data_IF_914964106525
#
_entry.id   IF_914964106525
#
_cell.length_a   1.000
_cell.length_b   1.000
_cell.length_c   1.000
_cell.angle_alpha   90.00
_cell.angle_beta   90.00
_cell.angle_gamma   90.00
#
_symmetry.space_group_name_H-M   'P 1'
#
loop_
_entity.id
_entity.type
_entity.pdbx_description
1 polymer ?
#
# COMPACT_ATOMS: atom_id res chain seq x y z
N UNK A 1 -12.98 -13.43 -2.32
CA UNK A 1 -12.90 -12.36 -3.40
C UNK A 1 -11.24 -11.95 -2.83
N UNK A 2 -10.27 -11.10 -3.85
CA UNK A 2 -9.11 -10.87 -3.36
C UNK A 2 -9.02 -9.95 -2.78
N UNK A 3 -10.10 -9.09 -1.99
CA UNK A 3 -9.94 -8.75 -0.80
C UNK A 3 -9.74 -8.94 0.60
N UNK A 4 -10.25 -10.27 0.35
CA UNK A 4 -10.04 -11.34 1.98
C UNK A 4 -8.23 -11.47 1.94
N UNK A 5 -7.91 -11.36 0.88
CA UNK A 5 -6.17 -11.60 0.74
C UNK A 5 -5.91 -10.41 1.50
N UNK A 6 -6.10 -9.31 0.81
CA UNK A 6 -5.75 -7.76 1.77
C UNK A 6 -5.99 -7.44 3.11
N UNK A 7 -6.95 -8.20 3.53
CA UNK A 7 -7.45 -8.29 4.74
C UNK A 7 -6.60 -8.60 6.14
N UNK A 8 -6.66 -10.09 5.72
CA UNK A 8 -5.63 -11.11 6.30
C UNK A 8 -4.25 -10.25 6.24
N UNK A 9 -3.51 -10.21 5.17
CA UNK A 9 -2.43 -9.60 4.94
C UNK A 9 -2.22 -8.64 5.80
N UNK A 10 -3.40 -7.41 6.30
CA UNK A 10 -3.40 -6.01 6.92
C UNK A 10 -3.62 -6.59 8.13
N UNK A 11 -3.69 -7.89 8.96
CA UNK A 11 -3.56 -7.93 10.08
C UNK A 11 -1.82 -7.97 10.83
N UNK A 12 -1.18 -7.68 10.01
CA UNK A 12 0.23 -7.56 10.75
C UNK A 12 0.65 -6.43 10.79
N UNK A 13 -0.28 -5.22 10.96
CA UNK A 13 -0.33 -4.27 11.27
C UNK A 13 -0.66 -3.74 12.46
N UNK A 14 -2.25 -4.73 13.10
CA UNK A 14 -2.52 -4.82 14.38
C UNK A 14 -1.65 -5.60 15.22
N UNK A 15 -1.36 -6.48 14.64
CA UNK A 15 -0.46 -7.88 15.48
C UNK A 15 0.89 -7.07 15.70
N UNK A 16 1.48 -6.54 15.02
CA UNK A 16 3.27 -5.90 15.11
C UNK A 16 3.23 -4.07 15.35
N UNK A 17 2.90 -3.30 14.56
CA UNK A 17 2.68 -2.19 14.60
C UNK A 17 1.99 -1.55 15.68
N UNK A 18 0.95 -2.18 16.56
CA UNK A 18 -0.02 -1.65 17.60
C UNK A 18 0.93 -1.78 18.80
N UNK A 19 1.92 -2.94 19.09
CA UNK A 19 2.58 -3.01 20.28
C UNK A 19 3.70 -2.53 20.04
N UNK A 20 4.32 -1.97 18.31
CA UNK A 20 5.32 -1.61 18.88
C UNK A 20 5.47 -0.32 18.79
N UNK A 21 3.92 0.42 18.48
CA UNK A 21 3.95 1.99 19.15
C UNK A 21 3.41 1.68 20.61
N UNK A 22 2.46 0.87 20.90
CA UNK A 22 1.70 1.50 22.47
C UNK A 22 2.62 0.15 23.66
N UNK A 23 3.29 -0.39 23.28
CA UNK A 23 4.23 -0.80 24.26
C UNK A 23 3.79 -2.18 24.37
N UNK A 24 2.51 -2.73 24.01
CA UNK A 24 1.79 -4.12 24.63
C UNK A 24 0.47 -4.23 23.37
N UNK A 25 0.42 -5.57 23.41
CA UNK A 25 -0.69 -6.20 22.49
C UNK A 25 -1.92 -5.70 22.46
N UNK A 26 -2.70 -5.62 21.06
CA UNK A 26 -3.74 -5.03 20.76
C UNK A 26 -4.94 -6.00 21.28
N UNK A 27 -6.13 -5.93 22.05
CA UNK A 27 -7.02 -6.76 22.87
C UNK A 27 -7.90 -7.24 21.40
N UNK A 28 -8.51 -7.78 21.70
CA UNK A 28 -9.32 -8.49 20.51
C UNK A 28 -10.59 -7.42 20.05
N UNK A 29 -11.17 -6.86 21.03
CA UNK A 29 -12.37 -5.83 20.61
C UNK A 29 -11.93 -4.83 19.37
N UNK A 30 -10.27 -4.04 19.19
CA UNK A 30 -9.53 -3.43 18.75
C UNK A 30 -9.35 -4.22 17.76
N UNK A 31 -9.07 -5.41 17.30
CA UNK A 31 -8.50 -6.13 16.29
C UNK A 31 -9.87 -6.20 15.29
N UNK A 32 -11.01 -6.68 16.19
CA UNK A 32 -12.20 -6.77 15.42
C UNK A 32 -13.01 -5.16 14.69
N UNK A 33 -12.41 -4.48 15.52
CA UNK A 33 -12.84 -2.75 14.72
C UNK A 33 -11.69 -2.71 14.20
N UNK A 34 -10.64 -3.12 14.01
CA UNK A 34 -9.80 -2.46 12.18
C UNK A 34 -10.13 -3.34 11.86
N UNK A 35 -10.44 -4.90 11.29
CA UNK A 35 -11.15 -5.75 10.77
C UNK A 35 -11.71 -5.38 10.15
N UNK A 36 -13.23 -4.66 10.67
CA UNK A 36 -14.10 -4.26 10.71
C UNK A 36 -14.53 -2.67 9.22
N UNK A 37 -13.48 -1.60 9.93
CA UNK A 37 -13.19 -0.84 9.16
C UNK A 37 -12.12 -1.10 7.71
N UNK A 38 -11.37 -2.17 7.91
CA UNK A 38 -10.34 -2.29 6.68
C UNK A 38 -11.48 -2.80 5.80
N UNK A 39 -12.60 -4.04 6.36
CA UNK A 39 -13.39 -4.04 5.19
C UNK A 39 -14.35 -3.65 5.02
N UNK A 40 -14.67 -2.28 5.32
CA UNK A 40 -15.34 -1.21 4.68
C UNK A 40 -14.63 -0.59 3.68
N UNK A 41 -13.51 -0.22 4.03
CA UNK A 41 -12.69 0.05 2.49
C UNK A 41 -12.75 -0.72 1.44
N UNK A 42 -12.10 -1.88 1.84
CA UNK A 42 -12.02 -2.74 0.89
C UNK A 42 -13.21 -3.03 0.10
N UNK A 43 -14.56 -3.19 0.75
CA UNK A 43 -15.84 -3.32 0.06
C UNK A 43 -15.83 -2.30 -1.32
N UNK A 44 -15.16 -1.25 -1.74
CA UNK A 44 -15.26 -0.58 -2.64
C UNK A 44 -14.31 -0.75 -3.53
N UNK A 45 -13.37 -1.80 -3.32
CA UNK A 45 -12.33 -2.99 -4.44
C UNK A 45 -13.06 -3.27 -5.09
N UNK A 46 -12.88 -3.06 -6.54
CA UNK A 46 -12.95 -3.95 -7.46
C UNK A 46 -12.36 -5.44 -7.11
N UNK A 47 -13.25 -6.45 -8.23
CA UNK A 47 -12.27 -8.08 -8.14
C UNK A 47 -11.93 -8.52 -9.29
N UNK A 48 -11.44 -6.83 -9.73
CA UNK A 48 -10.80 -7.23 -11.12
C UNK A 48 -9.48 -7.85 -10.83
N UNK A 49 -9.16 -8.75 -11.45
CA UNK A 49 -7.88 -9.57 -11.52
C UNK A 49 -6.94 -9.02 -12.74
N UNK A 50 -5.71 -9.08 -13.12
CA UNK A 50 -4.78 -9.38 -13.82
C UNK A 50 -3.40 -9.85 -13.02
N UNK A 51 -2.23 -10.53 -14.19
CA UNK A 51 -0.91 -10.43 -12.99
C UNK A 51 -0.45 -9.14 -12.81
N UNK A 52 -0.13 -9.07 -11.31
CA UNK A 52 0.51 -8.45 -10.40
C UNK A 52 2.19 -9.08 -9.95
N UNK A 53 2.85 -8.13 -10.23
CA UNK A 53 4.35 -8.56 -9.74
C UNK A 53 4.35 -8.54 -8.19
N UNK A 54 3.53 -7.69 -7.80
CA UNK A 54 3.71 -7.62 -5.86
C UNK A 54 4.86 -6.77 -5.87
N UNK A 55 6.36 -7.23 -6.24
CA UNK A 55 7.20 -6.38 -5.90
C UNK A 55 7.55 -5.36 -6.92
N UNK A 56 7.46 -4.53 -7.72
CA UNK A 56 7.74 -3.61 -8.50
C UNK A 56 7.61 -2.48 -8.10
N UNK A 57 8.88 -2.48 -7.68
CA UNK A 57 9.68 -1.03 -7.04
C UNK A 57 11.03 -1.20 -7.04
N UNK A 58 11.29 0.05 -6.56
CA UNK A 58 13.12 0.53 -7.35
C UNK A 58 14.33 -0.44 -7.06
N UNK A 59 14.20 -1.28 -5.84
CA UNK A 59 15.18 -2.76 -5.75
C UNK A 59 15.24 -3.57 -6.91
N UNK A 60 14.11 -3.75 -7.21
CA UNK A 60 13.51 -4.91 -8.46
C UNK A 60 13.81 -3.89 -9.82
N UNK A 61 13.73 -2.83 -10.09
CA UNK A 61 14.20 -2.26 -11.34
C UNK A 61 15.47 -1.89 -11.92
N UNK A 62 15.62 -2.24 -12.72
CA UNK A 62 17.51 -1.81 -13.14
C UNK A 62 17.28 -1.20 -14.83
N UNK A 63 18.21 -0.25 -14.43
CA UNK A 63 18.02 0.46 -15.75
C UNK A 63 19.34 0.84 -16.74
N UNK A 64 19.22 -0.30 -17.91
CA UNK A 64 19.49 -0.61 -19.26
C UNK A 64 19.94 0.27 -19.85
N UNK A 65 21.51 0.83 -19.83
CA UNK A 65 21.66 2.08 -20.72
C UNK A 65 21.58 1.91 -22.26
N UNK A 66 21.89 0.63 -22.11
CA UNK A 66 22.12 0.53 -23.99
C UNK A 66 20.50 -0.69 -24.70
N UNK A 67 19.73 -0.10 -23.48
CA UNK A 67 18.51 -0.79 -24.56
C UNK A 67 17.39 0.53 -24.38
N UNK A 68 16.69 0.20 -25.56
CA UNK A 68 15.48 1.32 -26.04
C UNK A 68 13.92 1.18 -25.45
N UNK A 69 13.29 2.62 -25.44
CA UNK A 69 12.19 2.27 -24.67
C UNK A 69 11.83 1.74 -23.81
N UNK A 70 10.92 0.69 -23.15
CA UNK A 70 10.78 -0.03 -21.82
C UNK A 70 11.48 -1.11 -21.76
N UNK A 71 12.05 -1.40 -22.53
CA UNK A 71 13.35 -2.24 -22.37
C UNK A 71 14.68 -1.70 -21.38
N UNK A 72 14.47 -0.47 -21.34
CA UNK A 72 15.45 0.41 -20.44
C UNK A 72 15.71 0.06 -19.04
N UNK A 73 14.17 -0.68 -18.53
CA UNK A 73 13.48 -1.07 -17.56
C UNK A 73 13.74 -3.12 -17.31
N UNK A 74 14.63 -2.94 -16.96
CA UNK A 74 14.79 -4.85 -16.50
C UNK A 74 13.70 -4.87 -15.10
N UNK A 75 13.49 -6.04 -15.15
CA UNK A 75 12.45 -6.31 -13.93
C UNK A 75 13.15 -7.76 -13.58
N UNK A 76 13.67 -7.86 -11.93
CA UNK A 76 13.79 -8.71 -11.46
C UNK A 76 12.83 -8.93 -10.21
N UNK A 77 12.89 -10.51 -10.15
CA UNK A 77 12.23 -10.57 -8.17
C UNK A 77 10.53 -10.68 -8.70
N UNK A 78 10.30 -11.41 -9.70
CA UNK A 78 8.89 -11.54 -10.19
C UNK A 78 8.36 -13.15 -10.09
N UNK A 79 8.95 -13.59 -9.01
CA UNK A 79 8.70 -15.64 -9.08
C UNK A 79 7.12 -15.67 -8.47
N UNK A 80 7.08 -14.52 -7.56
CA UNK A 80 6.35 -14.34 -6.59
C UNK A 80 5.14 -13.69 -7.33
N UNK A 81 5.08 -13.55 -8.08
CA UNK A 81 3.69 -12.81 -9.07
C UNK A 81 2.74 -13.52 -9.04
N UNK A 82 0.98 -13.14 -9.27
CA UNK A 82 0.16 -13.74 -8.81
C UNK A 82 -1.01 -13.10 -9.91
N UNK A 83 -2.67 -13.04 -8.99
CA UNK A 83 -4.12 -12.19 -9.73
C UNK A 83 -4.11 -11.54 -9.13
N UNK A 84 -4.02 -10.07 -9.29
CA UNK A 84 -4.11 -9.18 -8.82
C UNK A 84 -4.55 -7.77 -8.96
N UNK A 85 -5.13 -7.09 -8.14
CA UNK A 85 -5.93 -5.84 -8.68
C UNK A 85 -4.64 -5.24 -9.67
N UNK A 86 -5.69 -4.32 -10.71
CA UNK A 86 -4.93 -3.99 -12.20
C UNK A 86 -3.72 -2.27 -11.62
N UNK A 87 -3.75 -2.10 -10.38
CA UNK A 87 -3.53 -0.71 -9.96
C UNK A 87 -2.74 -1.56 -8.98
N UNK A 88 -2.01 -2.70 -8.47
CA UNK A 88 -1.45 -2.76 -7.50
C UNK A 88 0.32 -2.34 -7.51
N UNK A 89 0.85 -2.85 -8.61
CA UNK A 89 2.15 -2.44 -9.26
C UNK A 89 2.53 -0.90 -9.43
N UNK A 90 1.19 -0.49 -9.74
CA UNK A 90 1.60 1.54 -10.11
C UNK A 90 1.90 1.64 -8.26
N UNK A 91 0.70 1.00 -7.85
CA UNK A 91 1.01 1.73 -6.26
C UNK A 91 2.35 1.33 -5.47
N UNK A 92 3.00 0.06 -6.17
CA UNK A 92 4.11 -0.61 -5.29
C UNK A 92 4.95 0.73 -5.67
N UNK A 93 4.95 1.21 -7.11
CA UNK A 93 6.07 1.89 -7.12
C UNK A 93 5.95 3.18 -6.97
N UNK A 94 4.59 3.97 -6.81
CA UNK A 94 4.37 5.40 -6.20
C UNK A 94 4.67 5.55 -4.76
N UNK A 95 4.31 4.38 -4.19
CA UNK A 95 4.08 4.46 -2.51
C UNK A 95 5.54 3.47 -2.27
N UNK A 96 6.71 3.44 -2.74
CA UNK A 96 7.95 2.85 -2.60
C UNK A 96 8.71 2.77 -1.31
N UNK A 97 8.97 2.07 -0.05
CA UNK A 97 9.13 2.11 1.42
C UNK A 97 10.63 2.44 1.28
N UNK A 98 11.48 2.48 -0.12
CA UNK A 98 12.74 2.45 -0.28
C UNK A 98 13.26 3.63 -0.38
N UNK A 99 12.48 4.29 -1.40
CA UNK A 99 13.04 5.59 -1.83
C UNK A 99 11.41 6.47 -1.56
N UNK A 100 11.59 8.12 -1.75
CA UNK A 100 10.50 8.93 -1.48
C UNK A 100 10.07 9.53 -2.41
N UNK A 101 8.93 9.28 -2.62
CA UNK A 101 8.60 9.53 -4.15
C UNK A 101 7.44 10.92 -3.53
N UNK A 102 7.40 12.34 -4.21
CA UNK A 102 6.93 13.40 -4.16
C UNK A 102 5.82 13.22 -4.19
N UNK A 103 4.77 14.62 -3.87
CA UNK A 103 3.31 14.18 -4.28
C UNK A 103 3.35 14.79 -6.15
N UNK A 104 4.18 15.55 -6.02
CA UNK A 104 4.55 16.06 -8.30
C UNK A 104 4.61 14.51 -8.79
N UNK A 105 5.74 13.83 -8.32
CA UNK A 105 6.14 12.59 -9.12
C UNK A 105 5.12 11.45 -9.16
N UNK A 106 4.19 10.97 -7.93
CA UNK A 106 3.24 10.26 -7.83
C UNK A 106 1.81 10.41 -8.82
N UNK A 107 1.82 12.18 -8.94
CA UNK A 107 0.60 12.14 -9.72
C UNK A 107 1.04 12.26 -11.31
N UNK A 108 2.49 12.93 -11.46
CA UNK A 108 2.90 12.38 -12.92
C UNK A 108 2.51 10.90 -13.09
N UNK A 109 3.08 10.09 -12.36
CA UNK A 109 3.33 8.72 -12.32
C UNK A 109 1.89 8.17 -12.48
N UNK A 110 0.95 8.45 -11.62
CA UNK A 110 -0.61 8.00 -11.68
C UNK A 110 -1.15 8.31 -13.25
N UNK A 111 -0.80 10.03 -13.69
CA UNK A 111 -1.47 10.58 -14.99
C UNK A 111 -0.77 9.95 -15.82
N UNK A 112 0.62 9.39 -15.64
CA UNK A 112 0.73 8.91 -17.31
C UNK A 112 0.33 7.07 -17.70
N UNK A 113 0.15 7.09 -16.14
CA UNK A 113 -0.33 5.39 -16.48
C UNK A 113 -1.72 5.51 -16.57
N UNK A 114 -2.43 6.33 -16.65
CA UNK A 114 -3.77 6.55 -16.12
C UNK A 114 -4.39 6.84 -17.61
N UNK A 115 -3.33 7.67 -18.49
CA UNK A 115 -3.48 7.76 -20.06
C UNK A 115 -3.90 6.52 -20.98
N UNK A 116 -2.78 5.62 -20.84
CA UNK A 116 -3.06 4.35 -21.52
C UNK A 116 -3.81 3.24 -20.63
N UNK A 117 -4.52 3.74 -19.68
CA UNK A 117 -4.73 2.27 -18.69
C UNK A 117 -5.98 1.74 -19.78
N UNK A 118 -6.71 0.32 -20.11
CA UNK A 118 -7.28 -0.24 -20.52
C UNK A 118 -8.52 -0.24 -19.88
N UNK A 119 -9.68 0.88 -19.55
CA UNK A 119 -10.36 0.84 -18.74
C UNK A 119 -11.52 -0.20 -19.06
N UNK A 120 -12.08 -0.51 -20.53
CA UNK A 120 -12.64 -1.04 -21.27
C UNK A 120 -12.86 -2.80 -20.45
N UNK A 121 -11.66 -3.38 -19.73
CA UNK A 121 -11.16 -4.56 -19.29
C UNK A 121 -11.36 -4.51 -17.87
N UNK A 122 -12.06 -3.72 -17.42
CA UNK A 122 -12.01 -3.82 -15.79
C UNK A 122 -13.30 -3.31 -15.35
N UNK A 123 -14.04 -3.07 -14.29
CA UNK A 123 -15.01 -3.24 -13.36
C UNK A 123 -15.31 -1.70 -12.69
N UNK A 124 -14.01 -1.26 -12.93
CA UNK A 124 -14.04 0.64 -12.41
C UNK A 124 -13.59 1.69 -13.51
N UNK A 125 -13.63 2.71 -13.51
CA UNK A 125 -13.62 3.62 -14.46
C UNK A 125 -13.02 4.50 -13.97
N UNK A 126 -12.87 5.68 -14.88
CA UNK A 126 -11.67 6.79 -15.21
C UNK A 126 -11.94 7.72 -13.52
N UNK A 127 -13.27 7.84 -13.21
CA UNK A 127 -13.80 8.81 -12.02
C UNK A 127 -13.17 7.99 -10.64
N UNK A 128 -13.48 6.54 -10.77
CA UNK A 128 -13.08 5.43 -9.93
C UNK A 128 -11.66 5.07 -9.00
N UNK A 129 -10.89 5.62 -10.40
CA UNK A 129 -9.32 4.73 -10.77
C UNK A 129 -9.15 5.34 -9.41
N UNK A 130 -8.88 6.89 -8.73
CA UNK A 130 -8.20 7.54 -8.03
C UNK A 130 -8.46 6.74 -6.34
N UNK A 131 -9.43 6.48 -6.25
CA UNK A 131 -10.31 5.91 -4.67
C UNK A 131 -9.65 4.33 -5.05
N UNK A 132 -9.41 3.61 -6.17
CA UNK A 132 -8.97 2.25 -6.32
C UNK A 132 -7.56 2.48 -5.30
N UNK A 133 -6.83 3.03 -6.22
CA UNK A 133 -5.80 3.34 -5.99
C UNK A 133 -5.21 3.59 -4.63
N UNK A 134 -5.68 4.42 -3.73
CA UNK A 134 -5.67 5.05 -2.39
C UNK A 134 -6.22 4.13 -1.53
N UNK A 135 -7.32 3.11 -1.93
CA UNK A 135 -7.80 2.12 -1.14
C UNK A 135 -6.10 0.77 -0.74
N UNK A 136 -5.91 0.37 -1.97
CA UNK A 136 -4.75 -0.05 -2.33
C UNK A 136 -3.19 0.68 -1.68
N UNK A 137 -3.24 1.34 -1.06
CA UNK A 137 -1.69 2.19 -1.19
C UNK A 137 -1.88 2.42 0.18
N UNK A 138 -3.34 2.59 1.07
CA UNK A 138 -3.45 2.80 2.29
C UNK A 138 -2.94 0.92 3.05
N UNK A 139 -3.11 0.17 1.97
CA UNK A 139 -3.41 -1.43 2.22
C UNK A 139 -2.11 -1.97 2.33
N UNK A 140 -1.13 -1.44 1.49
CA UNK A 140 0.06 -1.89 1.30
C UNK A 140 1.20 -1.22 2.01
N UNK A 141 0.81 0.46 2.49
CA UNK A 141 1.28 1.07 3.48
C UNK A 141 1.22 0.44 4.74
N UNK A 142 0.16 0.13 5.37
CA UNK A 142 0.04 -0.34 6.84
C UNK A 142 0.32 -1.93 6.54
N UNK A 143 0.50 -2.84 5.44
CA UNK A 143 1.21 -4.06 5.68
C UNK A 143 2.56 -4.22 6.23
N UNK A 144 3.12 -2.92 5.02
CA UNK A 144 4.71 -2.48 5.60
C UNK A 144 5.14 -1.94 6.55
N UNK A 145 4.43 -1.40 7.54
CA UNK A 145 4.14 -1.40 8.89
C UNK A 145 4.70 -2.35 9.53
N UNK A 146 3.56 -2.92 9.30
CA UNK A 146 3.31 -4.09 10.04
C UNK A 146 4.60 -5.12 10.32
N UNK A 147 5.17 -5.01 8.65
CA UNK A 147 6.58 -5.98 8.35
C UNK A 147 7.28 -5.11 9.11
N UNK A 148 7.65 -4.29 9.28
CA UNK A 148 8.87 -3.51 9.60
C UNK A 148 9.04 -3.23 11.09
N UNK A 149 7.66 -3.38 11.83
CA UNK A 149 7.77 -3.58 12.76
C UNK A 149 7.66 -5.28 13.51
N UNK A 150 7.28 -5.82 12.73
CA UNK A 150 7.59 -7.51 13.11
C UNK A 150 9.02 -7.43 13.25
N UNK A 151 9.96 -7.23 12.27
CA UNK A 151 11.61 -7.39 11.62
C UNK A 151 11.53 -6.65 13.33
N UNK A 152 11.37 -5.52 13.59
CA UNK A 152 11.79 -4.87 14.87
C UNK A 152 11.78 -5.66 16.09
N UNK A 153 10.84 -6.27 16.29
CA UNK A 153 10.55 -7.41 17.45
C UNK A 153 10.68 -8.40 17.58
N UNK A 154 10.72 -9.15 16.65
CA UNK A 154 11.30 -10.68 16.60
C UNK A 154 12.54 -10.87 16.14
N UNK A 155 12.95 -9.74 15.45
CA UNK A 155 14.07 -10.09 14.64
C UNK A 155 15.43 -9.12 14.75
N UNK A 156 14.79 -8.82 15.77
CA UNK A 156 15.78 -7.04 16.29
C UNK A 156 16.52 -6.16 15.34
N UNK A 157 15.85 -6.77 14.21
CA UNK A 157 16.49 -5.94 12.67
C UNK A 157 15.80 -4.62 12.55
N UNK A 158 16.46 -3.57 13.18
CA UNK A 158 15.61 -2.16 13.42
C UNK A 158 16.20 -1.33 12.06
N UNK A 159 17.21 -1.68 10.72
CA UNK A 159 17.54 -0.96 9.77
C UNK A 159 16.43 -0.81 8.67
N UNK A 160 15.12 -1.67 9.02
CA UNK A 160 14.05 -0.72 8.39
C UNK A 160 13.06 0.34 9.56
N UNK A 161 13.51 0.56 10.03
CA UNK A 161 12.88 1.94 11.12
C UNK A 161 12.80 2.88 9.86
N UNK A 162 14.14 3.43 9.66
CA UNK A 162 14.37 4.62 8.67
C UNK A 162 13.87 5.08 7.75
N UNK A 163 12.67 3.83 7.49
CA UNK A 163 11.77 3.68 6.05
C UNK A 163 10.24 4.09 6.26
N UNK A 164 9.98 3.69 8.13
CA UNK A 164 8.32 4.37 8.30
C UNK A 164 8.19 5.47 7.79
N UNK A 165 9.22 6.86 8.42
CA UNK A 165 8.37 7.66 8.14
C UNK A 165 7.82 8.49 6.64
N UNK A 166 8.05 7.84 5.60
CA UNK A 166 7.54 8.18 4.43
C UNK A 166 6.37 7.31 3.91
N UNK A 167 6.56 5.88 4.71
CA UNK A 167 4.79 5.24 4.75
C UNK A 167 3.78 5.60 5.25
N UNK A 168 4.62 6.44 6.44
CA UNK A 168 3.29 6.74 7.32
C UNK A 168 2.73 8.66 6.40
N UNK A 169 4.01 9.07 5.74
CA UNK A 169 4.09 10.38 4.73
C UNK A 169 2.36 9.55 3.71
N UNK A 170 2.52 8.61 3.16
CA UNK A 170 1.63 8.30 2.04
C UNK A 170 0.53 7.97 2.71
N UNK A 171 0.12 7.32 3.75
CA UNK A 171 -0.87 6.96 4.26
C UNK A 171 -1.46 8.94 4.85
N UNK A 172 -1.20 9.26 5.34
CA UNK A 172 -1.12 10.92 5.50
C UNK A 172 -1.87 11.52 4.47
N UNK A 173 -1.31 11.57 3.19
CA UNK A 173 -1.81 12.24 2.50
C UNK A 173 -3.16 11.22 1.31
N UNK A 174 -3.21 10.09 1.92
CA UNK A 174 -4.39 8.99 1.42
C UNK A 174 -5.53 9.58 2.53
N UNK A 175 -5.22 9.75 3.99
CA UNK A 175 -6.45 10.09 4.32
C UNK A 175 -7.20 11.35 4.15
N UNK A 176 -6.69 12.30 3.42
CA UNK A 176 -6.69 13.61 3.31
C UNK A 176 -8.11 13.35 2.05
N UNK A 177 -7.91 12.26 1.13
CA UNK A 177 -8.28 12.48 0.01
C UNK A 177 -9.93 11.67 0.33
N UNK A 178 -10.38 11.34 1.17
CA UNK A 178 -11.49 11.29 1.33
C UNK A 178 -11.67 9.64 0.68
N UNK A 179 -11.18 9.07 0.57
CA UNK A 179 -11.30 7.28 -0.19
C UNK A 179 -11.23 6.85 0.95
N UNK A 180 -10.76 6.51 2.11
CA UNK A 180 -10.30 6.12 3.38
C UNK A 180 -11.15 6.49 4.64
N UNK A 181 -12.46 7.09 4.82
CA UNK A 181 -12.80 8.69 5.67
C UNK A 181 -12.77 7.56 7.26
N UNK A 182 -13.43 5.99 7.02
CA UNK A 182 -13.56 5.44 8.27
C UNK A 182 -12.06 4.63 8.80
N UNK A 183 -11.12 4.46 7.89
CA UNK A 183 -9.20 3.93 8.55
C UNK A 183 -9.05 5.65 8.86
N UNK A 184 -9.38 6.67 8.74
CA UNK A 184 -8.37 7.68 8.57
C UNK A 184 -8.80 8.12 10.06
N UNK A 185 -10.31 7.86 10.00
CA UNK A 185 -10.99 8.42 11.33
C UNK A 185 -10.22 7.67 12.77
N UNK A 186 -10.20 5.91 11.76
CA UNK A 186 -9.81 5.08 13.28
C UNK A 186 -8.56 4.97 13.21
N UNK A 187 -7.59 5.38 12.36
CA UNK A 187 -5.78 5.57 12.19
C UNK A 187 -6.00 7.16 13.60
N UNK A 188 -6.70 8.29 13.29
CA UNK A 188 -5.74 9.37 14.19
C UNK A 188 -6.73 8.68 15.45
N UNK A 189 -7.74 7.74 16.03
CA UNK A 189 -8.23 7.99 17.34
C UNK A 189 -6.81 6.75 18.01
N UNK A 190 -5.96 6.10 17.10
CA UNK A 190 -5.97 4.53 17.93
C UNK A 190 -4.29 4.99 17.93
N UNK A 191 -3.84 6.30 16.65
CA UNK A 191 -2.33 6.49 16.79
C UNK A 191 -2.23 8.03 16.59
N UNK A 192 -2.48 8.45 17.36
CA UNK A 192 -2.85 9.95 17.11
C UNK A 192 -1.45 10.60 16.96
N UNK A 193 -0.52 9.96 18.35
CA UNK A 193 1.22 10.47 17.47
C UNK A 193 1.98 10.39 16.33
N UNK A 194 1.27 9.32 15.71
CA UNK A 194 2.13 8.81 14.47
C UNK A 194 1.01 9.64 12.94
N UNK A 195 -0.35 9.27 13.08
CA UNK A 195 -1.28 10.03 12.16
C UNK A 195 -2.29 11.39 12.12
N UNK A 196 -2.36 11.87 13.20
CA UNK A 196 -2.77 13.48 13.61
C UNK A 196 -2.50 14.04 12.05
N UNK A 197 -3.12 14.49 11.45
CA UNK A 197 -3.57 15.35 9.96
C UNK A 197 -3.46 16.62 10.63
#
# INVERSE_FOLDING_TARGET
MIWNIYLNEAEIFIDYYWPFIHGKQCNADKKQEFTHVMGEVYSNLTDDKTLMLRDFHSPNLLFLENEDGFRKCAVIDFQDALFGHPLYDLVSLTNDARITIDEHQEKYLIDLYKKDFPFNNFQFDSLSFIEQYHILGVQRSIKILGIFARLAILETNQNYLVHMPRIICYIKRIMQSGSIQTLACWLNQNFKETFDV
#
